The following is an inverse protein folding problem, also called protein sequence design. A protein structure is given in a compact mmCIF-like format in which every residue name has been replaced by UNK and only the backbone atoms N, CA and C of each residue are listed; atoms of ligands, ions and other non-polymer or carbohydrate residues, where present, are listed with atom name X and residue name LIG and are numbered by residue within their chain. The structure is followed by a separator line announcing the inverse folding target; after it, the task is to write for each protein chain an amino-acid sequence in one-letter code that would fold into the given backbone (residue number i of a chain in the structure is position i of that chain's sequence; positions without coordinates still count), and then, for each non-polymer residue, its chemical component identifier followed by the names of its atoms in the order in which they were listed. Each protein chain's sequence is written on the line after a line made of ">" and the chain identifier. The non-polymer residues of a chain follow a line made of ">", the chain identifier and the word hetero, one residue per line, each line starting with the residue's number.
data_IF_720392970327
#
_entry.id   IF_720392970327
#
_cell.length_a   1.000
_cell.length_b   1.000
_cell.length_c   1.000
_cell.angle_alpha   90.00
_cell.angle_beta   90.00
_cell.angle_gamma   90.00
#
_symmetry.space_group_name_H-M   'P 1'
#
loop_
_entity.id
_entity.type
_entity.pdbx_description
1 polymer ?
#
# COMPACT_ATOMS: atom_id res chain seq x y z
N UNK A 1 -1.37 -19.61 -18.67
CA UNK A 1 -1.58 -18.06 -17.41
C UNK A 1 -0.26 -17.49 -17.11
N UNK A 2 0.52 -18.33 -16.49
CA UNK A 2 1.95 -18.05 -15.79
C UNK A 2 2.89 -17.57 -16.47
N UNK A 3 3.07 -18.09 -18.44
CA UNK A 3 3.80 -17.85 -18.91
C UNK A 3 3.74 -16.69 -19.52
N UNK A 4 2.11 -16.00 -19.52
CA UNK A 4 1.86 -14.53 -20.34
C UNK A 4 2.06 -13.27 -19.03
N UNK A 5 1.94 -13.87 -17.58
CA UNK A 5 2.20 -13.27 -17.04
C UNK A 5 3.70 -12.95 -16.76
N UNK A 6 4.81 -13.87 -16.86
CA UNK A 6 5.94 -13.80 -17.80
C UNK A 6 6.37 -12.75 -18.38
N UNK A 7 6.04 -13.03 -19.82
CA UNK A 7 5.64 -11.95 -20.91
C UNK A 7 5.13 -10.73 -20.59
N UNK A 8 4.83 -10.76 -20.06
CA UNK A 8 3.90 -8.81 -19.36
C UNK A 8 4.87 -8.40 -18.18
N UNK A 9 5.48 -8.92 -17.46
CA UNK A 9 6.59 -8.67 -16.51
C UNK A 9 8.22 -8.35 -17.12
N UNK A 10 7.72 -9.08 -18.70
CA UNK A 10 8.98 -8.42 -19.74
C UNK A 10 8.91 -6.87 -20.36
N UNK A 11 8.01 -6.86 -20.05
CA UNK A 11 7.62 -5.23 -20.73
C UNK A 11 7.96 -3.99 -20.53
N UNK A 12 8.71 -3.21 -20.84
CA UNK A 12 9.30 -1.55 -20.62
C UNK A 12 7.96 -1.03 -19.88
N UNK A 13 7.86 -0.15 -18.56
CA UNK A 13 6.92 0.33 -18.17
C UNK A 13 5.77 1.53 -19.14
N UNK A 14 7.41 2.34 -20.04
CA UNK A 14 6.10 3.00 -20.71
C UNK A 14 4.97 1.83 -22.15
N UNK A 15 5.55 0.98 -22.06
CA UNK A 15 4.14 -0.15 -23.04
C UNK A 15 3.37 -0.68 -21.94
N UNK A 16 4.15 -1.10 -20.50
CA UNK A 16 2.75 -1.97 -19.57
C UNK A 16 1.56 -0.51 -19.08
N UNK A 17 2.14 0.83 -19.15
CA UNK A 17 1.34 2.11 -18.85
C UNK A 17 -0.03 1.68 -19.25
N UNK A 18 0.33 1.89 -20.48
CA UNK A 18 -0.91 2.48 -21.50
C UNK A 18 -1.76 1.12 -21.48
N UNK A 19 -1.88 -0.35 -21.69
CA UNK A 19 -1.98 -1.07 -21.81
C UNK A 19 -2.37 -1.27 -20.06
N UNK A 20 -2.33 -0.87 -19.15
CA UNK A 20 -2.89 -0.76 -17.88
C UNK A 20 -3.53 -0.16 -17.96
N UNK A 21 -3.68 1.19 -18.31
CA UNK A 21 -4.97 2.34 -18.71
C UNK A 21 -5.75 1.49 -19.45
N UNK A 22 -5.94 1.16 -20.30
CA UNK A 22 -6.87 0.04 -20.88
C UNK A 22 -7.85 -0.68 -20.10
N UNK A 23 -6.34 -1.61 -19.38
CA UNK A 23 -7.31 -2.50 -18.80
C UNK A 23 -8.59 -1.88 -17.65
N UNK A 24 -8.20 -0.72 -16.94
CA UNK A 24 -8.56 -0.08 -15.89
C UNK A 24 -10.19 0.46 -16.17
N UNK A 25 -10.14 1.08 -17.63
CA UNK A 25 -11.27 1.31 -18.36
C UNK A 25 -12.14 0.40 -18.67
N UNK A 26 -11.34 -1.24 -19.00
CA UNK A 26 -12.21 -2.42 -19.52
C UNK A 26 -12.61 -2.24 -17.79
N UNK A 27 -12.44 -2.64 -16.97
CA UNK A 27 -12.61 -3.21 -15.74
C UNK A 27 -13.83 -1.95 -15.07
N UNK A 28 -13.91 -0.85 -15.24
CA UNK A 28 -14.96 0.39 -14.90
C UNK A 28 -15.74 0.08 -16.15
N UNK A 29 -16.07 -0.46 -17.24
CA UNK A 29 -16.78 -0.13 -18.17
C UNK A 29 -17.78 -1.83 -17.88
N UNK A 30 -17.24 -2.43 -17.73
CA UNK A 30 -18.07 -3.89 -17.70
C UNK A 30 -18.31 -4.86 -16.22
N UNK A 31 -18.12 -3.70 -14.83
CA UNK A 31 -18.30 -3.89 -13.20
C UNK A 31 -19.29 -3.08 -12.63
N UNK A 32 -20.46 -2.81 -13.10
CA UNK A 32 -21.21 -2.01 -12.20
C UNK A 32 -20.90 -1.52 -10.75
N UNK A 33 -20.52 -3.04 -10.18
CA UNK A 33 -20.12 -2.86 -8.55
C UNK A 33 -18.58 -2.10 -8.37
N UNK A 34 -17.66 -2.68 -9.21
CA UNK A 34 -16.45 -1.75 -9.32
C UNK A 34 -16.68 -0.19 -9.61
N UNK A 35 -17.34 -0.06 -10.67
CA UNK A 35 -18.04 1.62 -10.80
C UNK A 35 -18.49 1.75 -9.96
N UNK A 36 -19.11 1.77 -8.88
CA UNK A 36 -20.32 1.80 -7.73
C UNK A 36 -18.93 2.36 -6.86
N UNK A 37 -18.46 1.23 -6.14
CA UNK A 37 -17.49 1.45 -5.48
C UNK A 37 -16.26 2.95 -5.43
N UNK A 38 -15.86 2.31 -6.47
CA UNK A 38 -14.81 3.54 -7.10
C UNK A 38 -15.06 5.21 -6.77
N UNK A 39 -16.59 4.98 -7.54
CA UNK A 39 -17.55 6.36 -7.49
C UNK A 39 -17.47 7.23 -6.33
N UNK A 40 -18.33 6.03 -5.46
CA UNK A 40 -18.59 6.38 -4.20
C UNK A 40 -17.55 7.05 -3.29
N UNK A 41 -16.46 6.19 -3.17
CA UNK A 41 -15.18 6.41 -2.55
C UNK A 41 -14.83 8.12 -2.59
N UNK A 42 -14.41 8.11 -4.62
CA UNK A 42 -13.74 9.35 -5.38
C UNK A 42 -14.63 10.32 -4.75
N UNK A 43 -16.05 10.71 -4.78
CA UNK A 43 -16.75 11.45 -4.77
C UNK A 43 -17.49 11.98 -3.02
N UNK A 44 -17.02 10.70 -2.27
CA UNK A 44 -16.97 11.29 -0.49
C UNK A 44 -15.89 11.82 0.22
N UNK A 45 -14.58 11.60 -0.79
CA UNK A 45 -13.14 12.15 -0.49
C UNK A 45 -13.25 14.01 -0.96
N UNK A 46 -14.49 13.90 -1.63
CA UNK A 46 -14.14 15.37 -2.33
C UNK A 46 -13.93 15.78 -3.40
N UNK A 47 -13.60 14.89 -4.33
CA UNK A 47 -13.03 14.46 -5.33
C UNK A 47 -14.06 14.35 -7.04
N UNK A 48 -14.80 15.16 -7.30
CA UNK A 48 -15.73 15.61 -8.55
C UNK A 48 -15.33 15.67 -9.58
N UNK A 49 -14.47 16.04 -9.55
CA UNK A 49 -13.47 16.47 -11.07
C UNK A 49 -13.41 15.55 -11.92
N UNK A 50 -14.01 15.28 -13.12
CA UNK A 50 -13.87 14.72 -14.23
C UNK A 50 -12.65 13.77 -14.87
N UNK A 51 -11.94 15.36 -14.84
CA UNK A 51 -10.46 14.85 -15.35
C UNK A 51 -9.28 13.86 -14.30
N UNK A 52 -9.97 14.18 -13.49
CA UNK A 52 -9.00 13.38 -11.96
C UNK A 52 -9.70 11.90 -12.21
N UNK A 53 -11.33 11.62 -12.24
CA UNK A 53 -11.82 10.62 -12.81
C UNK A 53 -11.21 9.77 -13.39
N UNK A 54 -11.07 10.57 -14.61
CA UNK A 54 -10.92 9.82 -15.56
C UNK A 54 -8.65 9.18 -15.39
N UNK A 55 -8.04 9.68 -14.85
CA UNK A 55 -6.89 9.78 -14.45
C UNK A 55 -7.22 8.60 -13.80
N UNK A 56 -7.81 8.89 -12.88
CA UNK A 56 -7.62 7.43 -11.49
C UNK A 56 -8.41 5.98 -11.86
N UNK A 57 -9.06 5.94 -13.43
CA UNK A 57 -9.92 4.88 -13.49
C UNK A 57 -8.17 4.41 -14.05
N UNK A 58 -7.24 4.84 -15.17
CA UNK A 58 -6.33 4.86 -15.77
C UNK A 58 -5.33 4.09 -14.89
N UNK A 59 -5.13 4.61 -13.93
CA UNK A 59 -4.04 4.37 -13.08
C UNK A 59 -4.42 3.19 -12.31
N UNK A 60 -5.71 2.97 -11.89
CA UNK A 60 -6.22 1.56 -11.09
C UNK A 60 -5.45 0.40 -11.82
N UNK A 61 -5.78 0.79 -13.40
CA UNK A 61 -5.54 -0.48 -13.91
C UNK A 61 -4.17 -0.43 -14.48
N UNK A 62 -3.03 0.50 -14.45
CA UNK A 62 -1.26 0.44 -14.57
C UNK A 62 -0.97 -0.49 -13.15
N UNK A 63 -1.32 -0.05 -12.22
CA UNK A 63 -1.33 -1.19 -10.66
C UNK A 63 -1.31 -2.53 -11.01
N UNK A 64 -2.56 -3.10 -11.61
CA UNK A 64 -2.61 -4.56 -11.87
C UNK A 64 -1.32 -4.91 -12.91
N UNK A 65 -1.30 -4.04 -13.95
CA UNK A 65 -0.28 -4.93 -14.95
C UNK A 65 1.16 -4.77 -14.40
N UNK A 66 1.66 -3.56 -13.68
CA UNK A 66 2.66 -3.41 -12.84
C UNK A 66 3.18 -4.73 -11.95
N UNK A 67 2.05 -5.10 -11.20
CA UNK A 67 2.13 -6.33 -10.40
C UNK A 67 3.58 -7.41 -10.48
N UNK A 68 2.84 -8.37 -11.76
CA UNK A 68 3.71 -8.91 -12.43
C UNK A 68 5.45 -8.42 -12.59
N UNK A 69 5.20 -7.34 -13.30
CA UNK A 69 7.09 -6.69 -13.32
C UNK A 69 7.75 -6.66 -12.27
N UNK A 70 6.68 -6.01 -10.86
CA UNK A 70 7.34 -6.05 -9.57
C UNK A 70 8.19 -7.77 -9.07
N UNK A 71 7.29 -8.14 -9.11
CA UNK A 71 7.16 -9.55 -8.44
C UNK A 71 8.32 -10.90 -9.15
N UNK A 72 8.52 -10.67 -10.25
CA UNK A 72 8.65 -11.62 -10.95
C UNK A 72 10.54 -11.24 -11.89
N UNK A 73 10.56 -9.93 -11.90
CA UNK A 73 11.92 -8.94 -12.04
C UNK A 73 12.92 -9.45 -11.16
N UNK A 74 14.15 -9.67 -11.22
CA UNK A 74 15.54 -9.65 -10.28
C UNK A 74 15.26 -8.38 -9.27
N UNK A 75 15.64 -8.51 -7.66
CA UNK A 75 14.91 -6.99 -7.22
C UNK A 75 16.00 -5.94 -7.45
N UNK A 76 16.81 -6.36 -7.90
CA UNK A 76 18.20 -5.03 -8.48
C UNK A 76 17.51 -4.37 -9.61
N UNK A 77 16.76 -4.87 -10.50
CA UNK A 77 15.94 -4.27 -11.73
C UNK A 77 14.78 -3.83 -11.13
N UNK A 78 14.12 -4.25 -10.71
CA UNK A 78 12.72 -3.43 -9.55
C UNK A 78 13.51 -2.20 -8.89
N UNK A 79 14.66 -2.14 -7.85
CA UNK A 79 14.88 -1.24 -7.63
C UNK A 79 15.35 0.06 -8.19
N UNK A 80 15.86 -0.40 -9.03
CA UNK A 80 16.24 0.59 -10.51
C UNK A 80 15.14 0.86 -11.51
N UNK A 81 13.63 0.61 -10.89
CA UNK A 81 12.65 1.00 -11.26
C UNK A 81 12.59 2.41 -10.38
N UNK A 82 12.80 2.81 -9.45
CA UNK A 82 12.77 3.88 -8.40
C UNK A 82 14.36 4.77 -8.99
N UNK A 83 13.65 6.01 -10.16
CA UNK A 83 14.36 6.78 -10.50
C UNK A 83 14.57 8.52 -9.98
N UNK A 84 13.58 8.55 -9.18
CA UNK A 84 13.78 9.79 -7.83
C UNK A 84 13.50 9.32 -6.09
N UNK A 85 14.21 10.01 -5.53
CA UNK A 85 13.92 9.61 -4.55
C UNK A 85 13.45 11.35 -3.49
N UNK A 86 12.51 11.29 -2.18
CA UNK A 86 12.87 11.83 -1.64
C UNK A 86 12.38 11.41 0.23
N UNK A 87 13.05 12.43 0.39
CA UNK A 87 13.27 11.89 2.22
C UNK A 87 14.02 10.48 2.28
N UNK A 88 14.38 9.77 1.66
CA UNK A 88 15.42 8.61 1.57
C UNK A 88 16.39 8.63 3.11
N UNK A 89 16.98 10.12 3.38
CA UNK A 89 17.64 10.10 4.27
C UNK A 89 17.11 9.73 5.50
N UNK A 90 15.80 9.77 5.83
CA UNK A 90 14.80 9.06 7.22
C UNK A 90 15.32 7.75 7.22
N UNK A 91 15.13 6.86 6.12
CA UNK A 91 14.84 5.66 5.79
C UNK A 91 16.40 5.02 5.94
N UNK A 92 17.50 6.02 5.68
CA UNK A 92 18.84 5.05 6.04
C UNK A 92 19.50 5.68 7.54
N UNK A 93 18.71 6.83 8.46
CA UNK A 93 18.79 6.84 9.72
C UNK A 93 18.38 5.60 9.97
N UNK A 94 17.07 5.97 9.51
CA UNK A 94 16.47 4.55 10.58
C UNK A 94 16.72 3.33 10.58
N UNK A 95 17.54 3.06 9.39
CA UNK A 95 18.19 1.97 9.53
C UNK A 95 19.79 1.54 10.12
N UNK A 96 20.40 2.52 10.19
CA UNK A 96 21.40 2.76 11.01
C UNK A 96 21.42 3.04 12.05
N UNK A 97 20.49 3.36 12.81
CA UNK A 97 19.98 3.53 14.02
C UNK A 97 19.49 1.94 14.43
N UNK A 98 20.01 0.70 13.63
CA UNK A 98 19.07 -0.83 14.21
C UNK A 98 18.41 -0.81 15.35
N UNK A 99 17.42 0.23 15.45
CA UNK A 99 15.95 -0.10 16.50
C UNK A 99 14.88 -0.69 15.79
N UNK A 100 15.09 -0.91 14.38
CA UNK A 100 13.75 -1.41 13.43
C UNK A 100 12.98 -0.47 13.58
N UNK A 101 12.10 -0.54 12.21
CA UNK A 101 11.63 0.73 11.70
C UNK A 101 10.13 0.19 11.07
N UNK A 102 8.87 0.69 11.24
CA UNK A 102 7.31 0.55 10.46
C UNK A 102 7.24 1.23 9.91
N UNK A 103 7.19 0.15 8.26
CA UNK A 103 7.01 1.15 6.75
C UNK A 103 5.87 0.98 6.88
N UNK A 104 4.89 2.40 6.67
CA UNK A 104 3.45 2.55 6.60
C UNK A 104 3.31 3.11 4.99
N UNK A 105 2.24 1.78 4.20
CA UNK A 105 2.05 2.77 2.74
C UNK A 105 0.36 2.39 2.76
N UNK A 106 -0.07 3.57 2.11
CA UNK A 106 -1.23 3.16 1.45
C UNK A 106 -1.32 2.34 0.84
N UNK A 107 -2.91 1.52 -0.51
CA UNK A 107 -2.68 1.41 -1.86
C UNK A 107 -2.66 2.34 -2.88
N UNK A 108 -1.43 3.15 -3.06
CA UNK A 108 -1.53 3.93 -3.60
C UNK A 108 0.09 3.94 -4.53
N UNK A 109 0.19 4.68 -6.10
CA UNK A 109 0.76 4.50 -6.57
C UNK A 109 1.57 2.86 -7.31
N UNK A 110 2.49 2.57 -7.19
CA UNK A 110 3.19 1.52 -7.23
C UNK A 110 3.38 0.95 -5.74
N UNK A 111 1.98 0.68 -5.21
CA UNK A 111 2.94 0.21 -3.52
C UNK A 111 3.66 -1.60 -2.81
N UNK A 112 3.54 -2.18 -4.44
CA UNK A 112 4.23 -3.38 -4.81
C UNK A 112 6.05 -2.54 -4.06
N UNK A 113 6.35 -1.80 -5.42
CA UNK A 113 7.42 -1.60 -5.53
C UNK A 113 8.40 -0.88 -4.12
N UNK A 114 7.40 -0.44 -3.36
CA UNK A 114 7.52 0.06 -1.76
C UNK A 114 8.36 -0.91 -1.10
N UNK A 115 8.09 -2.33 -1.05
CA UNK A 115 8.32 -3.18 -0.06
C UNK A 115 9.70 -3.87 -0.95
N UNK A 116 9.93 -4.12 -2.09
CA UNK A 116 11.04 -4.33 -2.51
C UNK A 116 11.97 -3.39 -2.97
N UNK A 117 11.83 -2.05 -3.21
CA UNK A 117 12.77 -0.87 -2.77
C UNK A 117 13.28 -1.23 -1.14
N UNK A 118 12.43 -1.14 -0.28
CA UNK A 118 12.95 -0.74 0.78
C UNK A 118 13.66 -2.19 1.14
N UNK A 119 13.63 -3.43 0.79
CA UNK A 119 13.93 -5.05 1.22
C UNK A 119 15.61 -5.04 0.13
N UNK A 120 15.60 -4.35 -0.56
CA UNK A 120 16.83 -3.59 -1.40
C UNK A 120 18.07 -3.19 -0.54
N UNK A 121 17.99 -2.44 0.43
CA UNK A 121 18.47 -1.80 1.48
C UNK A 121 18.20 -2.35 2.95
N UNK A 122 17.81 -3.23 3.23
CA UNK A 122 17.46 -3.69 4.48
C UNK A 122 16.29 -4.80 4.82
N UNK A 123 17.33 -5.83 5.32
CA UNK A 123 15.50 -6.98 5.17
C UNK A 123 14.24 -6.47 6.19
N UNK A 124 13.26 -6.75 5.60
CA UNK A 124 11.87 -6.52 5.69
C UNK A 124 11.63 -7.73 6.10
N UNK A 125 10.03 -7.48 7.00
CA UNK A 125 8.89 -8.67 7.17
C UNK A 125 8.19 -7.60 6.43
N UNK A 126 6.96 -8.39 5.56
CA UNK A 126 5.52 -7.42 5.19
C UNK A 126 4.46 -8.47 5.79
N UNK A 127 3.08 -7.62 5.97
CA UNK A 127 1.75 -8.67 6.42
C UNK A 127 1.29 -8.88 4.93
N UNK A 128 0.84 -9.62 5.12
CA UNK A 128 0.05 -10.17 3.94
C UNK A 128 -0.82 -11.38 3.98
N UNK A 129 -2.34 -10.85 3.16
CA UNK A 129 -3.15 -11.53 2.95
C UNK A 129 -3.22 -12.08 1.92
N UNK A 130 -3.98 -13.49 1.51
CA UNK A 130 -4.00 -14.12 0.87
C UNK A 130 -4.88 -14.05 -0.43
N UNK A 131 -5.00 -13.80 -1.68
CA UNK A 131 -6.02 -13.22 -2.66
C UNK A 131 -6.87 -14.43 -2.39
N UNK A 132 -7.44 -13.29 -2.49
CA UNK A 132 -8.92 -14.33 -3.39
C UNK A 132 -9.18 -15.05 -4.08
N UNK A 133 -8.22 -15.19 -4.94
CA UNK A 133 -7.87 -16.01 -6.24
C UNK A 133 -6.70 -17.23 -6.19
N UNK A 134 -7.54 -18.02 -5.93
CA UNK A 134 -6.08 -18.96 -5.20
C UNK A 134 -4.98 -19.39 -5.99
N UNK A 135 -4.96 -18.93 -7.63
CA UNK A 135 -3.98 -19.57 -8.35
C UNK A 135 -3.19 -18.55 -8.76
N UNK A 136 -3.39 -16.88 -8.00
CA UNK A 136 -2.90 -15.83 -7.83
C UNK A 136 -1.87 -15.90 -6.42
N UNK A 137 -1.87 -16.49 -5.68
CA UNK A 137 -1.59 -16.51 -4.49
C UNK A 137 0.01 -17.17 -4.42
N UNK A 138 0.67 -18.78 -5.15
CA UNK A 138 1.73 -18.84 -5.45
C UNK A 138 2.69 -17.47 -5.80
N UNK A 139 1.96 -16.71 -7.10
CA UNK A 139 2.56 -16.07 -7.81
C UNK A 139 3.01 -14.46 -7.04
N UNK A 140 2.29 -14.28 -6.12
CA UNK A 140 2.73 -12.89 -5.48
C UNK A 140 3.26 -13.39 -4.22
N UNK A 141 3.66 -14.96 -3.55
CA UNK A 141 4.06 -15.15 -2.49
C UNK A 141 5.66 -15.39 -2.84
N UNK A 142 5.54 -15.52 -4.23
CA UNK A 142 7.07 -15.89 -4.77
C UNK A 142 7.20 -14.51 -5.50
N UNK A 143 6.73 -13.86 -6.08
CA UNK A 143 6.92 -12.31 -5.78
C UNK A 143 7.42 -11.32 -4.71
N UNK A 144 6.60 -11.26 -3.58
CA UNK A 144 6.77 -10.69 -2.68
C UNK A 144 7.80 -11.30 -1.41
N UNK A 145 8.37 -12.19 -1.57
CA UNK A 145 10.02 -12.94 -0.82
C UNK A 145 10.61 -13.46 -1.69
N UNK A 146 11.83 -12.98 -0.96
CA UNK A 146 13.20 -12.25 -1.80
C UNK A 146 14.69 -12.95 -1.09
N UNK A 147 14.22 -14.29 -0.42
CA UNK A 147 14.81 -15.11 0.86
C UNK A 147 14.60 -14.45 1.73
N UNK A 148 16.50 -14.19 2.09
CA UNK A 148 16.94 -13.38 3.37
C UNK A 148 16.23 -11.83 3.49
N UNK A 149 15.73 -10.98 2.07
CA UNK A 149 16.01 -9.83 2.26
C UNK A 149 14.48 -9.35 2.31
N UNK A 150 13.24 -10.00 1.87
CA UNK A 150 11.78 -10.09 2.24
C UNK A 150 10.90 -11.23 2.28
N UNK A 151 10.55 -11.16 3.70
CA UNK A 151 9.79 -11.72 4.24
C UNK A 151 8.12 -12.02 3.83
N UNK A 152 7.21 -12.58 3.44
CA UNK A 152 5.89 -12.16 3.68
C UNK A 152 5.21 -13.41 4.89
N UNK A 153 4.55 -12.53 6.12
CA UNK A 153 4.11 -13.30 6.86
C UNK A 153 2.09 -12.85 7.04
N UNK A 154 1.75 -14.14 7.69
CA UNK A 154 0.51 -14.05 7.43
C UNK A 154 -0.37 -12.66 8.62
N UNK A 155 -1.40 -12.23 7.90
CA UNK A 155 -2.28 -11.32 8.70
C UNK A 155 -2.85 -11.85 10.06
N UNK A 156 -2.13 -12.68 10.91
CA UNK A 156 -2.49 -13.01 11.90
C UNK A 156 -1.61 -12.92 13.32
N UNK A 157 -1.95 -13.36 14.14
CA UNK A 157 -0.93 -13.50 15.17
C UNK A 157 0.57 -14.39 15.69
N UNK A 158 0.41 -14.76 14.67
CA UNK A 158 1.74 -15.87 14.00
C UNK A 158 3.02 -14.52 13.61
N UNK A 159 2.21 -13.83 12.19
CA UNK A 159 2.14 -12.63 11.09
C UNK A 159 3.35 -11.59 12.61
N UNK A 160 1.85 -11.24 13.19
CA UNK A 160 2.23 -9.85 14.10
C UNK A 160 3.82 -10.57 14.68
N UNK A 161 3.39 -11.94 15.74
CA UNK A 161 4.95 -12.06 16.72
C UNK A 161 5.89 -11.86 15.64
N UNK A 162 6.45 -12.68 14.60
CA UNK A 162 6.98 -12.71 13.46
C UNK A 162 7.56 -11.11 13.23
N UNK A 163 6.65 -9.77 12.78
CA UNK A 163 6.92 -8.94 12.83
C UNK A 163 7.64 -8.02 14.15
N UNK A 164 6.76 -8.63 14.94
CA UNK A 164 7.84 -7.80 16.19
C UNK A 164 9.55 -8.61 16.68
N UNK A 165 9.71 -9.78 16.19
CA UNK A 165 10.96 -10.42 16.25
C UNK A 165 11.61 -9.78 15.59
N UNK A 166 11.30 -9.56 14.15
CA UNK A 166 11.95 -8.26 13.11
C UNK A 166 12.23 -7.10 13.67
N UNK A 167 11.04 -6.50 14.22
CA UNK A 167 11.70 -5.30 14.76
C UNK A 167 12.84 -5.43 15.61
N UNK A 168 12.88 -6.13 16.93
CA UNK A 168 13.84 -6.53 17.64
C UNK A 168 15.10 -6.97 16.97
N UNK A 169 15.32 -6.95 15.65
CA UNK A 169 16.71 -6.96 15.13
C UNK A 169 16.85 -6.29 14.28
N UNK A 170 16.31 -4.73 14.68
CA UNK A 170 16.75 -4.09 14.15
C UNK A 170 16.78 -4.08 12.53
N UNK A 171 15.70 -5.11 11.90
CA UNK A 171 14.70 -4.88 10.78
C UNK A 171 13.86 -4.27 10.41
N UNK A 172 13.26 -3.87 9.26
CA UNK A 172 12.11 -2.84 8.94
C UNK A 172 10.71 -3.90 8.73
N UNK A 173 9.81 -3.84 9.35
CA UNK A 173 8.42 -4.28 8.76
C UNK A 173 7.34 -3.19 7.82
N UNK A 174 6.42 -4.08 7.18
CA UNK A 174 5.48 -3.00 6.73
C UNK A 174 4.21 -3.54 6.51
N UNK A 175 3.13 -2.30 6.65
CA UNK A 175 2.02 -2.46 6.71
C UNK A 175 1.33 -1.66 5.71
N UNK A 176 0.06 -2.37 5.08
CA UNK A 176 -0.70 -1.36 4.59
C UNK A 176 -2.14 -1.64 5.21
N UNK A 177 -2.22 0.11 5.73
CA UNK A 177 -3.58 0.08 6.92
C UNK A 177 -4.48 0.58 6.43
N UNK A 178 -4.54 1.11 5.11
CA UNK A 178 -5.76 1.96 4.51
C UNK A 178 -6.80 0.53 3.95
N UNK A 179 -6.81 -0.35 4.11
CA UNK A 179 -7.58 -1.06 4.30
C UNK A 179 -8.26 -1.75 5.64
N UNK A 180 -9.70 -2.03 5.80
CA UNK A 180 -10.84 -2.61 6.74
C UNK A 180 -10.30 -3.84 7.44
N UNK A 181 -10.17 -3.63 8.97
CA UNK A 181 -9.47 -4.99 9.13
C UNK A 181 -10.67 -5.91 10.11
N UNK A 182 -9.94 -7.07 10.41
CA UNK A 182 -10.75 -7.87 11.04
C UNK A 182 -11.80 -7.26 12.14
N UNK A 183 -12.41 -8.22 13.19
CA UNK A 183 -13.49 -7.74 14.35
C UNK A 183 -12.19 -8.05 15.24
N UNK A 184 -12.49 -6.63 15.88
CA UNK A 184 -11.04 -6.63 17.27
C UNK A 184 -9.97 -5.96 16.61
N UNK A 185 -9.84 -6.07 15.61
CA UNK A 185 -8.45 -5.21 15.32
C UNK A 185 -8.36 -3.97 15.10
N UNK A 186 -9.42 -3.30 14.99
CA UNK A 186 -9.14 -1.66 14.28
C UNK A 186 -10.29 -1.02 15.54
N UNK A 187 -10.55 0.18 15.08
CA UNK A 187 -11.48 1.41 15.65
C UNK A 187 -12.13 2.41 14.90
N UNK A 188 -13.57 3.03 15.02
CA UNK A 188 -14.16 3.74 14.33
C UNK A 188 -13.28 4.99 14.51
N UNK A 189 -12.79 5.65 13.06
CA UNK A 189 -12.17 7.07 12.69
C UNK A 189 -12.78 7.40 11.75
N UNK A 190 -12.44 8.87 11.71
CA UNK A 190 -12.91 9.70 10.19
C UNK A 190 -11.65 9.19 9.02
N UNK A 191 -12.01 9.25 8.16
CA UNK A 191 -11.54 8.96 6.97
C UNK A 191 -12.05 9.80 5.39
N UNK A 192 -11.38 10.85 5.41
CA UNK A 192 -12.24 11.77 4.54
C UNK A 192 -13.56 12.28 5.08
N UNK A 193 -13.62 12.50 6.01
CA UNK A 193 -14.75 13.02 7.13
C UNK A 193 -15.66 12.21 6.78
N UNK A 194 -15.78 10.63 6.65
CA UNK A 194 -16.79 9.67 7.05
C UNK A 194 -16.07 8.79 7.88
N UNK A 195 -16.95 8.18 9.15
CA UNK A 195 -16.36 7.51 10.10
C UNK A 195 -15.87 5.77 9.30
N UNK A 196 -14.78 4.95 9.59
CA UNK A 196 -14.13 4.24 8.68
C UNK A 196 -13.56 3.10 9.58
N UNK A 197 -14.02 2.18 9.89
CA UNK A 197 -13.28 1.00 10.60
C UNK A 197 -11.34 0.90 10.32
N UNK A 198 -10.50 1.51 11.34
CA UNK A 198 -9.40 1.25 10.83
C UNK A 198 -8.26 0.33 12.12
N UNK A 199 -7.33 0.05 11.69
CA UNK A 199 -6.66 -1.16 12.30
C UNK A 199 -5.84 -0.48 12.94
N UNK A 200 -5.17 -0.71 14.30
CA UNK A 200 -5.02 -0.19 15.30
C UNK A 200 -3.30 -0.65 15.53
N UNK A 201 -3.23 -1.54 14.33
CA UNK A 201 -1.68 -2.55 14.83
C UNK A 201 -0.21 -1.69 14.93
N UNK A 202 -0.58 -0.41 13.47
CA UNK A 202 0.69 0.30 13.20
C UNK A 202 0.87 1.19 14.68
N UNK A 203 0.01 1.88 15.25
CA UNK A 203 0.00 1.81 16.43
C UNK A 203 0.40 1.64 17.67
N UNK A 204 -0.29 0.12 18.04
CA UNK A 204 0.01 -0.65 19.12
C UNK A 204 1.78 -1.52 19.01
N UNK A 205 2.32 -1.66 17.96
CA UNK A 205 3.53 -2.02 17.36
C UNK A 205 4.58 -1.11 17.74
N UNK A 206 4.13 0.71 17.04
CA UNK A 206 5.26 1.65 17.63
C UNK A 206 5.25 1.99 18.83
N UNK A 207 4.10 1.43 19.91
CA UNK A 207 4.03 1.98 21.21
C UNK A 207 4.73 0.62 21.94
N UNK A 208 4.53 -0.81 21.91
CA UNK A 208 5.17 -1.53 22.16
C UNK A 208 6.38 -1.48 22.11
N UNK A 209 7.47 -1.31 20.72
CA UNK A 209 8.95 -1.38 20.44
C UNK A 209 9.53 0.10 20.43
N UNK A 210 8.88 1.31 20.44
CA UNK A 210 9.53 2.06 20.30
C UNK A 210 9.98 2.44 19.08
N UNK A 211 9.72 1.75 17.81
CA UNK A 211 9.97 1.70 16.90
C UNK A 211 9.50 2.84 16.00
N UNK A 212 9.95 3.96 15.05
CA UNK A 212 9.76 4.87 14.16
C UNK A 212 9.22 4.39 13.34
N UNK A 213 8.27 5.18 13.10
CA UNK A 213 6.88 5.05 11.68
C UNK A 213 6.83 5.75 10.34
N UNK A 214 7.58 5.25 9.62
CA UNK A 214 7.78 5.91 8.10
C UNK A 214 6.35 5.92 7.24
N UNK A 215 5.76 6.59 6.71
CA UNK A 215 4.89 6.94 5.57
C UNK A 215 5.71 6.75 4.24
N UNK A 216 5.90 5.74 3.64
CA UNK A 216 6.83 5.33 2.44
C UNK A 216 5.74 5.75 1.14
N UNK A 217 5.95 5.80 0.20
CA UNK A 217 4.64 5.80 -1.11
C UNK A 217 5.72 5.79 -2.46
N UNK A 218 5.39 5.02 -3.49
CA UNK A 218 6.27 5.37 -4.82
C UNK A 218 4.84 5.92 -5.80
N UNK A 219 4.96 7.12 -6.14
CA UNK A 219 4.23 7.58 -7.26
C UNK A 219 4.90 7.45 -8.83
N UNK A 220 3.91 6.83 -9.16
CA UNK A 220 4.26 6.99 -10.97
C UNK A 220 4.83 7.93 -11.63
N UNK A 221 5.96 8.31 -12.46
CA UNK A 221 6.43 9.06 -12.89
C UNK A 221 5.47 9.05 -14.13
N UNK A 222 5.26 9.95 -15.28
CA UNK A 222 4.57 9.91 -16.87
C UNK A 222 5.08 9.77 -17.43
N UNK A 223 4.39 8.90 -18.60
CA UNK A 223 5.56 8.43 -19.92
C UNK A 223 6.35 6.81 -19.31
N UNK A 224 5.83 6.33 -18.53
CA UNK A 224 6.32 5.39 -17.72
C UNK A 224 7.44 5.42 -17.58
N UNK A 225 8.39 6.37 -17.05
CA UNK A 225 9.68 6.65 -16.92
C UNK A 225 9.90 5.86 -15.55
N UNK A 226 9.56 5.18 -14.41
CA UNK A 226 9.70 5.07 -13.44
C UNK A 226 9.24 5.59 -12.15
N UNK A 227 9.54 5.23 -11.10
CA UNK A 227 9.14 5.77 -9.69
C UNK A 227 9.73 6.93 -8.76
N UNK A 228 9.04 7.71 -8.46
CA UNK A 228 9.60 8.81 -7.36
C UNK A 228 9.13 8.00 -6.04
N UNK A 229 10.34 7.57 -5.40
CA UNK A 229 9.72 6.99 -4.27
C UNK A 229 10.49 7.68 -2.85
N UNK A 230 9.07 8.40 -1.84
CA UNK A 230 8.57 9.24 -1.21
C UNK A 230 8.78 8.51 0.19
N UNK A 231 9.67 9.07 1.19
CA UNK A 231 9.93 8.88 2.37
C UNK A 231 9.49 9.69 4.07
N UNK A 232 8.65 9.76 4.04
CA UNK A 232 7.71 10.91 5.09
C UNK A 232 7.84 10.69 6.54
N UNK A 233 7.28 11.62 7.77
CA UNK A 233 7.12 10.97 8.94
C UNK A 233 5.28 10.78 8.96
N UNK A 234 4.89 10.14 9.96
CA UNK A 234 3.59 10.25 10.28
C UNK A 234 3.38 11.54 11.03
N UNK A 235 1.91 12.29 10.59
CA UNK A 235 1.47 13.35 11.52
C UNK A 235 1.30 13.01 12.88
N UNK A 236 1.94 13.92 14.33
CA UNK A 236 1.80 13.59 15.26
C UNK A 236 0.42 13.41 15.57
N UNK A 237 -0.43 12.80 16.68
CA UNK A 237 -1.81 13.02 17.04
C UNK A 237 -1.98 14.54 17.45
N UNK A 238 -2.82 14.77 17.21
CA UNK A 238 -3.56 16.14 17.99
C UNK A 238 -4.50 16.23 19.22
N UNK A 239 -4.57 16.16 20.30
CA UNK A 239 -5.65 16.47 21.15
C UNK A 239 -6.84 16.91 20.77
N UNK A 240 -8.38 15.93 20.94
CA UNK A 240 -8.23 14.76 21.41
C UNK A 240 -8.25 13.63 20.56
N UNK A 241 -7.70 13.80 19.31
CA UNK A 241 -7.33 12.98 18.35
C UNK A 241 -6.26 11.80 18.56
N UNK A 242 -6.97 10.39 18.30
CA UNK A 242 -6.05 9.16 18.56
C UNK A 242 -4.90 9.14 17.57
N UNK A 243 -4.67 8.03 17.83
CA UNK A 243 -3.22 7.72 16.72
C UNK A 243 -3.45 7.31 15.88
N UNK A 244 -4.54 6.51 15.64
CA UNK A 244 -5.61 6.02 14.52
C UNK A 244 -6.00 6.94 13.76
N UNK A 245 -6.29 8.01 14.27
CA UNK A 245 -7.21 9.21 13.67
C UNK A 245 -5.89 10.04 12.98
N UNK A 246 -4.86 9.95 13.65
CA UNK A 246 -3.87 11.06 13.09
C UNK A 246 -3.06 10.14 11.86
N UNK A 247 -3.38 8.51 11.98
CA UNK A 247 -2.64 7.78 10.67
C UNK A 247 -3.36 8.08 9.45
N UNK A 248 -5.02 8.22 9.77
CA UNK A 248 -5.58 8.22 8.78
C UNK A 248 -5.76 9.85 7.85
N UNK A 249 -5.20 10.82 9.15
CA UNK A 249 -5.02 12.33 8.47
C UNK A 249 -3.64 12.03 7.44
N UNK A 250 -3.16 11.62 8.26
CA UNK A 250 -1.31 11.62 7.23
C UNK A 250 -1.51 10.80 6.10
N UNK A 251 -2.57 9.92 5.38
CA UNK A 251 -3.23 9.14 4.53
C UNK A 251 -3.81 10.07 3.39
N UNK A 252 -4.93 10.89 4.36
CA UNK A 252 -5.69 11.51 3.60
C UNK A 252 -5.10 12.70 2.73
N UNK A 253 -3.37 13.23 3.57
CA UNK A 253 -2.85 14.42 3.12
C UNK A 253 -1.75 13.85 2.16
N UNK A 254 -1.32 12.33 2.30
CA UNK A 254 -0.81 12.05 0.98
C UNK A 254 -1.71 12.00 -0.41
N UNK A 255 -2.90 11.33 -0.24
CA UNK A 255 -3.73 10.76 -1.19
C UNK A 255 -3.89 12.14 -1.72
N UNK A 256 -4.34 13.12 -1.17
CA UNK A 256 -4.72 15.24 -1.91
C UNK A 256 -3.51 14.91 -2.90
N UNK A 257 -2.92 14.88 -2.19
CA UNK A 257 -1.42 15.31 -3.92
C UNK A 257 -1.30 14.34 -4.67
N UNK A 258 -1.58 13.09 -5.15
CA UNK A 258 -1.84 12.40 -5.85
C UNK A 258 -2.82 11.53 -6.14
N UNK A 259 -4.22 12.14 -5.47
CA UNK A 259 -5.79 11.40 -5.25
C UNK A 259 -5.91 10.20 -6.84
N UNK A 260 -5.36 10.29 -8.40
CA UNK A 260 -5.47 9.56 -9.54
C UNK A 260 -5.12 8.43 -8.86
N UNK A 261 -3.90 8.17 -8.34
CA UNK A 261 -2.87 7.06 -8.40
C UNK A 261 -3.47 5.96 -6.63
N UNK A 262 -4.43 6.49 -5.97
CA UNK A 262 -5.20 5.87 -5.18
C UNK A 262 -6.27 4.63 -5.33
N UNK A 263 -6.13 3.64 -4.63
CA UNK A 263 -7.18 2.50 -5.03
C UNK A 263 -8.28 3.22 -4.82
N UNK A 264 -9.59 4.04 -5.18
CA UNK A 264 -10.51 4.05 -5.05
C UNK A 264 -11.67 2.82 -5.14
N UNK A 265 -10.86 1.90 -6.17
CA UNK A 265 -11.88 0.62 -6.05
C UNK A 265 -12.02 -0.23 -4.87
N UNK A 266 -11.40 -0.01 -3.64
CA UNK A 266 -11.67 -0.70 -2.61
C UNK A 266 -12.97 -0.18 -1.63
N UNK A 267 -13.74 -0.95 -1.11
CA UNK A 267 -14.83 0.03 -0.04
C UNK A 267 -14.12 -0.04 1.04
N UNK A 268 -14.14 1.08 1.47
CA UNK A 268 -12.98 1.55 2.63
C UNK A 268 -14.00 1.88 3.85
N UNK A 269 -15.30 1.72 3.59
CA UNK A 269 -16.44 2.15 4.66
C UNK A 269 -17.21 1.02 4.83
N UNK A 270 -17.18 -0.07 4.53
CA UNK A 270 -17.45 -1.26 4.63
C UNK A 270 -17.76 -1.55 6.47
N UNK A 271 -18.63 -1.90 6.98
CA UNK A 271 -18.73 -2.33 8.34
C UNK A 271 -18.08 -4.11 8.16
N UNK A 272 -17.73 -4.27 8.95
CA UNK A 272 -16.94 -5.88 8.82
C UNK A 272 -18.27 -6.94 9.21
N UNK A 273 -18.05 -7.66 9.16
CA UNK A 273 -19.53 -8.77 10.33
C UNK A 273 -18.57 -8.93 11.36
N UNK A 274 -19.48 -7.86 12.25
CA UNK A 274 -19.45 -8.42 13.70
C UNK A 274 -18.95 -7.48 14.90
N UNK A 275 -18.50 -6.30 13.66
CA UNK A 275 -18.72 -5.08 14.23
C UNK A 275 -19.86 -4.12 14.17
N UNK A 276 -20.16 -3.57 15.62
CA UNK A 276 -21.52 -2.51 15.31
C UNK A 276 -20.96 -1.11 14.76
N UNK A 277 -21.62 -1.04 13.55
CA UNK A 277 -21.93 1.02 13.33
C UNK A 277 -20.85 2.05 14.26
N UNK A 278 -20.93 2.97 13.45
CA UNK A 278 -20.72 3.56 14.77
C UNK A 278 -21.96 4.56 14.64
N UNK A 279 -22.85 5.14 16.50
CA UNK A 279 -23.72 5.42 16.62
C UNK A 279 -24.83 4.42 16.76
N UNK A 280 -25.16 3.07 16.86
CA UNK A 280 -25.36 2.29 17.18
C UNK A 280 -25.11 1.81 18.68
#
# INVERSE_FOLDING_TARGET
>A
MLFLLRLVARLPLPLLHPLGAALGWVAYLCSPRYRGDFKQNLDAAGFRDSRLRRAAIAEAGKCVLEAPAVWLRPLERVAGLVVETEGLERLDQAAKDRKGFIVVTPHIGCWEIVGQYVASRIPMTAMYRPPKIGWLEPLMRVGRSRGAAMKSVPADMRGVRAMLKALKRGEAIGILPDQVPGVGEGEWVEFFGRPAYTMTLVGRMAEQTGAPVLLCHAVRLARGRGYRFVVEPLLPPRPPESPVRALNRSLEQLIRRCPEQYLWSYNRYKVPAGVRPPGE
#
